data_IF_932495708206
#
_entry.id   IF_932495708206
#
_cell.length_a   1.000
_cell.length_b   1.000
_cell.length_c   1.000
_cell.angle_alpha   90.00
_cell.angle_beta   90.00
_cell.angle_gamma   90.00
#
_symmetry.space_group_name_H-M   'P 1'
#
loop_
_entity.id
_entity.type
_entity.pdbx_description
1 polymer ?
#
# COMPACT_ATOMS: atom_id res chain seq x y z
N UNK A 1 4.25 -14.40 -31.75
CA UNK A 1 2.40 -14.91 -31.80
C UNK A 1 2.87 -16.49 -33.06
N UNK A 2 2.67 -17.43 -32.27
CA UNK A 2 2.84 -18.77 -33.39
C UNK A 2 1.48 -18.75 -33.75
N UNK A 3 1.50 -18.75 -34.87
CA UNK A 3 0.26 -19.03 -35.83
C UNK A 3 -0.48 -20.21 -35.67
N UNK A 4 -1.29 -20.60 -35.47
CA UNK A 4 -2.21 -22.14 -34.90
C UNK A 4 -2.57 -22.52 -36.18
N UNK A 5 -1.83 -23.95 -36.66
CA UNK A 5 -2.70 -24.60 -37.56
C UNK A 5 -3.93 -25.12 -37.13
N UNK A 6 -4.82 -24.65 -37.89
CA UNK A 6 -6.47 -24.76 -37.64
C UNK A 6 -6.97 -26.76 -37.15
N UNK A 7 -7.09 -26.99 -35.84
CA UNK A 7 -7.61 -27.83 -35.64
C UNK A 7 -9.17 -27.71 -35.65
N UNK A 8 -9.46 -27.80 -36.67
CA UNK A 8 -10.64 -28.10 -37.16
C UNK A 8 -11.22 -29.39 -36.63
N UNK A 9 -11.71 -28.96 -35.45
CA UNK A 9 -12.95 -29.94 -34.43
C UNK A 9 -14.24 -29.97 -35.49
N UNK A 10 -14.68 -31.07 -36.19
CA UNK A 10 -15.73 -31.39 -36.73
C UNK A 10 -16.42 -31.74 -35.37
N UNK A 11 -17.53 -30.92 -35.38
CA UNK A 11 -18.66 -31.49 -34.97
C UNK A 11 -19.64 -31.95 -35.08
N UNK A 12 -19.29 -33.47 -35.11
CA UNK A 12 -20.57 -34.15 -35.50
C UNK A 12 -21.42 -34.20 -34.42
N UNK A 13 -22.57 -33.43 -34.79
CA UNK A 13 -24.14 -33.32 -34.28
C UNK A 13 -24.73 -34.80 -34.55
N UNK A 14 -24.34 -35.69 -33.39
CA UNK A 14 -25.19 -37.21 -33.26
C UNK A 14 -26.43 -36.24 -32.74
N UNK A 15 -27.26 -35.85 -33.26
CA UNK A 15 -28.58 -36.10 -33.17
C UNK A 15 -29.66 -37.59 -33.22
N UNK A 16 -29.22 -37.68 -31.75
CA UNK A 16 -29.72 -38.78 -31.21
C UNK A 16 -31.44 -37.82 -30.64
N UNK A 17 -32.14 -38.52 -31.63
CA UNK A 17 -33.71 -38.63 -31.22
C UNK A 17 -34.40 -39.29 -30.26
N UNK A 18 -33.76 -39.64 -29.05
CA UNK A 18 -34.34 -40.00 -27.95
C UNK A 18 -36.26 -39.79 -28.07
N UNK A 19 -36.69 -40.87 -27.98
CA UNK A 19 -37.99 -40.95 -27.49
C UNK A 19 -38.46 -40.73 -26.31
N UNK A 20 -39.78 -39.79 -26.73
CA UNK A 20 -40.22 -39.12 -25.61
C UNK A 20 -41.27 -39.72 -25.35
N UNK A 21 -40.70 -41.01 -24.06
CA UNK A 21 -41.91 -41.83 -23.97
C UNK A 21 -41.10 -42.32 -22.48
N UNK A 22 -41.24 -41.82 -21.35
CA UNK A 22 -41.21 -42.75 -20.05
C UNK A 22 -40.68 -41.81 -18.97
N UNK A 23 -39.98 -40.61 -19.04
CA UNK A 23 -39.04 -39.85 -17.69
C UNK A 23 -40.28 -39.28 -16.60
N UNK A 24 -41.30 -39.03 -16.95
CA UNK A 24 -42.16 -38.26 -15.99
C UNK A 24 -41.80 -38.88 -14.18
N UNK A 25 -41.21 -40.17 -14.15
CA UNK A 25 -41.99 -40.70 -12.83
C UNK A 25 -40.48 -39.99 -12.08
N UNK A 26 -39.41 -40.35 -12.20
CA UNK A 26 -37.84 -40.12 -11.63
C UNK A 26 -37.76 -38.70 -11.82
N UNK A 27 -38.05 -38.09 -12.47
CA UNK A 27 -37.71 -36.73 -11.93
C UNK A 27 -38.67 -35.67 -10.51
N UNK A 28 -39.40 -36.32 -10.66
CA UNK A 28 -40.39 -35.82 -9.01
C UNK A 28 -39.43 -36.09 -7.86
N UNK A 29 -39.21 -37.38 -7.37
CA UNK A 29 -38.37 -36.93 -6.15
C UNK A 29 -37.04 -36.46 -6.49
N UNK A 30 -36.11 -36.24 -7.09
CA UNK A 30 -34.87 -35.37 -7.19
C UNK A 30 -35.18 -33.98 -6.98
N UNK A 31 -36.62 -33.72 -7.65
CA UNK A 31 -36.87 -32.43 -7.58
C UNK A 31 -37.36 -32.06 -6.06
N UNK A 32 -38.25 -33.05 -5.44
CA UNK A 32 -38.59 -32.33 -4.30
C UNK A 32 -36.93 -32.92 -3.21
N UNK A 33 -36.25 -33.56 -3.33
CA UNK A 33 -34.88 -33.26 -2.63
C UNK A 33 -33.89 -32.29 -2.52
N UNK A 34 -34.13 -31.98 -3.99
CA UNK A 34 -33.99 -30.63 -4.14
C UNK A 34 -34.32 -29.65 -3.46
N UNK A 35 -35.72 -29.03 -4.00
CA UNK A 35 -36.30 -28.45 -3.07
C UNK A 35 -36.20 -28.27 -1.32
N UNK A 36 -35.75 -29.58 -0.78
CA UNK A 36 -36.15 -29.76 0.82
C UNK A 36 -34.48 -29.24 0.58
N UNK A 37 -33.80 -29.65 -0.06
CA UNK A 37 -32.24 -28.89 0.64
C UNK A 37 -32.31 -27.20 0.31
N UNK A 38 -32.84 -26.94 -0.69
CA UNK A 38 -32.95 -25.25 -0.62
C UNK A 38 -33.84 -24.32 0.44
N UNK A 39 -34.64 -25.42 0.75
CA UNK A 39 -35.91 -24.87 2.16
C UNK A 39 -34.43 -24.91 3.25
N UNK A 40 -33.93 -26.16 3.29
CA UNK A 40 -32.66 -26.02 4.81
C UNK A 40 -31.64 -25.53 4.20
N UNK A 41 -31.35 -25.06 3.22
CA UNK A 41 -30.20 -23.82 3.26
C UNK A 41 -30.97 -22.21 3.27
N UNK A 42 -32.23 -22.13 2.71
CA UNK A 42 -32.64 -20.60 3.28
C UNK A 42 -33.15 -20.60 4.97
N UNK A 43 -33.69 -21.47 5.71
CA UNK A 43 -33.65 -21.93 6.77
C UNK A 43 -32.68 -21.52 7.84
N UNK A 44 -31.26 -21.65 7.20
CA UNK A 44 -30.28 -21.34 7.81
C UNK A 44 -29.64 -20.35 7.43
N UNK A 45 -29.99 -19.74 6.39
CA UNK A 45 -29.57 -18.21 5.83
C UNK A 45 -30.12 -17.49 6.59
N UNK A 46 -31.97 -17.52 7.15
CA UNK A 46 -32.91 -16.92 7.26
C UNK A 46 -32.55 -16.63 8.82
N UNK A 47 -32.33 -17.53 9.68
CA UNK A 47 -31.80 -18.20 10.94
C UNK A 47 -30.15 -16.92 11.28
N UNK A 48 -29.58 -17.37 10.37
CA UNK A 48 -28.50 -16.22 10.60
C UNK A 48 -28.81 -15.06 10.12
N UNK A 49 -29.49 -14.45 9.43
CA UNK A 49 -30.00 -13.01 9.25
C UNK A 49 -30.66 -12.79 10.39
N UNK A 50 -31.71 -13.62 11.01
CA UNK A 50 -32.43 -12.91 12.29
C UNK A 50 -31.20 -12.97 13.50
N UNK A 51 -30.29 -13.71 13.76
CA UNK A 51 -29.45 -13.63 14.46
C UNK A 51 -28.55 -12.04 14.07
N UNK A 52 -27.95 -11.97 13.00
CA UNK A 52 -27.78 -10.57 12.54
C UNK A 52 -28.14 -9.44 13.10
N UNK A 53 -29.53 -9.41 12.65
CA UNK A 53 -30.04 -8.29 13.38
C UNK A 53 -30.74 -8.56 15.00
N UNK A 54 -30.91 -9.36 15.55
CA UNK A 54 -30.92 -9.43 17.01
C UNK A 54 -29.75 -8.81 17.57
N UNK A 55 -28.19 -9.19 17.23
CA UNK A 55 -27.73 -8.61 17.40
C UNK A 55 -27.39 -7.46 16.90
N UNK A 56 -27.84 -6.57 16.09
CA UNK A 56 -27.59 -5.59 15.79
C UNK A 56 -28.13 -4.36 16.39
N UNK A 57 -29.76 -4.91 17.09
CA UNK A 57 -30.54 -4.20 18.12
C UNK A 57 -30.07 -4.31 19.24
N UNK A 58 -29.59 -5.16 19.71
CA UNK A 58 -28.87 -5.31 21.00
C UNK A 58 -27.66 -4.05 21.18
N UNK A 59 -26.50 -4.35 20.03
CA UNK A 59 -25.74 -2.88 20.44
C UNK A 59 -26.38 -1.13 19.72
N UNK A 60 -27.61 -1.02 19.20
CA UNK A 60 -28.40 -0.13 19.47
C UNK A 60 -28.75 0.24 20.54
N UNK A 61 -29.16 -1.00 21.00
CA UNK A 61 -30.03 -0.69 22.82
C UNK A 61 -28.70 -0.55 23.48
N UNK A 62 -27.78 -1.30 23.63
CA UNK A 62 -26.21 -1.50 24.52
C UNK A 62 -25.60 -0.02 24.40
N UNK A 63 -25.54 0.37 26.26
CA UNK A 63 -24.43 1.33 26.53
C UNK A 63 -23.16 1.02 25.74
N UNK A 64 -22.50 2.37 25.55
CA UNK A 64 -21.27 2.47 24.94
C UNK A 64 -20.01 1.80 26.28
N UNK A 65 -19.37 0.97 25.75
CA UNK A 65 -18.19 0.54 26.45
C UNK A 65 -16.71 1.94 26.63
N UNK A 66 -16.23 1.45 27.77
CA UNK A 66 -14.98 2.22 27.75
C UNK A 66 -14.22 1.86 27.96
N UNK A 67 -12.97 1.66 26.91
CA UNK A 67 -11.66 0.80 27.09
C UNK A 67 -10.75 1.73 27.54
N UNK A 68 -9.89 1.28 28.20
CA UNK A 68 -8.41 2.36 28.05
C UNK A 68 -7.35 1.60 28.20
N UNK A 69 -6.16 2.40 27.59
CA UNK A 69 -5.31 1.14 27.32
C UNK A 69 -3.92 2.84 26.97
N UNK A 70 -2.85 2.91 28.40
CA UNK A 70 -2.21 4.08 28.88
C UNK A 70 -3.30 5.10 28.33
N UNK A 71 -2.62 5.92 28.03
CA UNK A 71 -3.47 7.51 27.76
C UNK A 71 -4.87 7.22 26.35
N UNK A 72 -4.83 6.28 26.03
CA UNK A 72 -5.79 5.88 25.12
C UNK A 72 -7.13 5.60 25.76
N UNK A 73 -8.18 6.54 25.34
CA UNK A 73 -9.75 6.32 25.43
C UNK A 73 -10.57 5.82 24.50
N UNK A 74 -11.21 4.58 24.61
CA UNK A 74 -12.07 4.73 23.29
C UNK A 74 -13.69 4.54 23.92
N UNK A 75 -14.69 4.83 23.31
CA UNK A 75 -15.71 4.60 23.39
C UNK A 75 -16.14 3.72 22.57
N UNK A 76 -16.38 2.30 22.64
CA UNK A 76 -17.01 1.67 21.75
C UNK A 76 -18.63 0.87 22.21
N UNK A 77 -19.51 1.00 20.74
CA UNK A 77 -20.77 0.06 21.30
C UNK A 77 -20.33 -1.11 21.52
N UNK A 78 -21.52 -1.78 22.27
CA UNK A 78 -20.92 -3.40 22.72
C UNK A 78 -21.04 -3.83 21.63
N UNK A 79 -19.90 -5.19 21.58
CA UNK A 79 -19.55 -5.42 20.40
C UNK A 79 -18.58 -6.37 20.43
N UNK A 80 -18.24 -7.79 20.12
CA UNK A 80 -17.11 -9.10 20.19
C UNK A 80 -16.04 -8.38 19.76
N UNK A 81 -15.79 -7.04 19.09
CA UNK A 81 -14.43 -6.56 18.48
C UNK A 81 -13.34 -7.12 20.28
N UNK A 82 -11.88 -7.29 19.74
CA UNK A 82 -10.90 -7.67 20.85
C UNK A 82 -10.13 -5.94 20.63
N UNK A 83 -10.96 -4.92 20.91
CA UNK A 83 -10.61 -3.76 20.98
C UNK A 83 -9.51 -3.38 22.04
N UNK A 84 -9.30 -4.48 23.57
CA UNK A 84 -8.55 -3.90 24.51
C UNK A 84 -6.94 -4.65 23.88
N UNK A 85 -7.19 -5.92 23.40
CA UNK A 85 -6.14 -6.28 23.00
C UNK A 85 -5.46 -5.47 21.83
N UNK A 86 -5.98 -5.48 20.61
CA UNK A 86 -5.57 -4.22 19.53
C UNK A 86 -5.06 -3.09 20.30
N UNK A 87 -5.69 -2.17 20.92
CA UNK A 87 -5.41 -1.66 21.83
C UNK A 87 -3.91 -1.10 22.76
N UNK A 88 -3.44 -2.39 23.34
CA UNK A 88 -2.28 -3.09 24.09
C UNK A 88 -1.25 -3.05 22.70
N UNK A 89 -1.23 -3.73 21.81
CA UNK A 89 -0.62 -3.70 20.71
C UNK A 89 0.06 -2.42 19.96
N UNK A 90 -1.36 -1.52 19.57
CA UNK A 90 -1.43 -0.55 19.22
C UNK A 90 -0.45 0.89 19.85
N UNK A 91 -0.57 0.66 21.45
CA UNK A 91 -0.09 1.68 22.43
C UNK A 91 1.33 2.14 22.42
N UNK A 92 1.81 1.11 22.56
CA UNK A 92 3.81 1.19 22.77
C UNK A 92 4.51 1.97 20.93
N UNK A 93 3.31 1.69 20.25
CA UNK A 93 3.72 2.83 18.74
C UNK A 93 3.34 3.81 19.05
N UNK A 94 2.15 4.11 19.30
CA UNK A 94 1.44 5.53 19.48
C UNK A 94 2.33 5.87 20.75
N UNK A 95 2.82 5.75 21.85
CA UNK A 95 3.80 6.59 22.56
C UNK A 95 4.55 6.35 22.25
N UNK A 96 6.11 5.72 21.49
CA UNK A 96 6.97 5.60 20.99
C UNK A 96 6.63 6.90 20.40
N UNK A 97 6.17 7.27 19.65
CA UNK A 97 6.11 8.53 18.26
C UNK A 97 5.69 9.54 19.30
N UNK A 98 4.62 9.90 19.92
CA UNK A 98 4.10 11.19 20.19
C UNK A 98 5.03 11.42 21.78
N UNK A 99 5.64 10.00 22.18
CA UNK A 99 6.04 10.44 23.64
C UNK A 99 5.34 10.80 24.79
N UNK A 100 5.59 12.41 25.69
CA UNK A 100 5.06 12.97 26.32
C UNK A 100 4.07 13.07 25.80
N UNK A 101 3.83 13.59 24.70
CA UNK A 101 2.59 14.38 24.29
C UNK A 101 1.58 13.18 23.57
N UNK A 102 2.06 12.07 24.13
CA UNK A 102 1.06 10.78 24.35
C UNK A 102 -0.31 11.14 25.33
N UNK A 103 -0.06 12.18 26.19
CA UNK A 103 -0.70 12.12 27.58
C UNK A 103 -2.06 12.87 27.00
N UNK A 104 -1.88 14.01 26.36
CA UNK A 104 -3.15 14.16 25.50
C UNK A 104 -4.48 13.65 25.24
N UNK A 105 -4.15 11.80 24.35
CA UNK A 105 -5.21 11.52 24.16
C UNK A 105 -6.43 10.77 25.52
N UNK A 106 -5.83 10.92 26.49
CA UNK A 106 -6.61 10.92 27.99
C UNK A 106 -7.86 12.08 27.24
N UNK A 107 -8.08 12.54 27.04
CA UNK A 107 -8.77 14.22 27.38
C UNK A 107 -10.06 13.67 26.05
N UNK A 108 -9.10 12.70 24.73
CA UNK A 108 -9.45 12.95 23.55
C UNK A 108 -10.11 11.61 23.02
N UNK A 109 -11.46 11.40 24.19
CA UNK A 109 -11.73 9.65 23.62
C UNK A 109 -12.09 9.81 22.04
N UNK A 110 -11.76 8.16 21.51
CA UNK A 110 -12.09 7.89 20.11
C UNK A 110 -13.52 7.83 19.62
N UNK A 111 -14.42 7.86 19.71
CA UNK A 111 -15.37 6.57 19.24
C UNK A 111 -15.34 5.78 18.44
N UNK A 112 -15.57 4.54 18.24
CA UNK A 112 -15.52 3.32 17.48
C UNK A 112 -16.99 2.64 17.39
N UNK A 113 -17.75 2.77 16.22
CA UNK A 113 -18.76 2.12 16.19
C UNK A 113 -18.11 0.73 15.20
N UNK A 114 -18.15 0.07 15.97
CA UNK A 114 -18.61 -1.63 15.30
C UNK A 114 -19.73 -1.99 14.83
N UNK A 115 -19.70 -2.34 12.86
CA UNK A 115 -20.43 -2.07 12.19
C UNK A 115 -20.51 -3.46 11.50
N UNK A 116 -21.55 -4.13 11.11
CA UNK A 116 -21.59 -5.04 10.81
C UNK A 116 -21.48 -5.00 8.99
N UNK A 117 -20.73 -5.79 7.90
CA UNK A 117 -20.33 -5.51 6.61
C UNK A 117 -21.30 -4.42 5.19
N UNK A 118 -22.42 -5.15 5.94
CA UNK A 118 -23.32 -4.74 4.92
C UNK A 118 -24.40 -3.53 5.25
N UNK A 119 -24.14 -2.94 6.07
CA UNK A 119 -24.71 -1.60 6.82
C UNK A 119 -23.74 -0.56 5.94
N UNK A 120 -25.15 0.53 5.47
CA UNK A 120 -24.63 1.79 4.98
C UNK A 120 -24.96 2.98 6.35
N UNK A 121 -24.66 2.96 7.85
CA UNK A 121 -24.76 3.13 8.85
C UNK A 121 -23.87 4.65 8.71
N UNK A 122 -24.37 5.68 8.73
CA UNK A 122 -23.81 7.07 8.77
C UNK A 122 -22.85 6.85 10.55
N UNK A 123 -21.48 7.54 9.94
CA UNK A 123 -20.81 7.85 11.07
C UNK A 123 -20.78 9.51 11.92
N UNK A 124 -21.06 9.50 13.28
CA UNK A 124 -21.12 10.43 13.61
C UNK A 124 -19.72 11.52 13.15
N UNK A 125 -20.31 12.74 13.15
CA UNK A 125 -18.83 13.68 12.73
C UNK A 125 -17.82 13.66 13.78
N UNK A 126 -16.60 13.73 13.68
CA UNK A 126 -15.85 13.93 14.50
C UNK A 126 -14.31 12.47 14.56
N UNK A 127 -13.83 11.95 15.79
CA UNK A 127 -12.95 10.96 15.53
C UNK A 127 -13.77 9.95 16.12
N UNK A 128 -14.74 9.54 15.44
CA UNK A 128 -15.61 8.56 15.05
C UNK A 128 -14.72 7.88 13.87
N UNK A 129 -14.90 6.20 14.20
CA UNK A 129 -14.45 5.34 12.82
C UNK A 129 -15.31 4.48 12.72
N UNK A 130 -15.69 3.37 12.06
CA UNK A 130 -16.64 2.23 11.37
C UNK A 130 -15.24 1.44 11.69
N UNK A 131 -15.88 0.05 12.22
CA UNK A 131 -14.90 -0.96 12.34
C UNK A 131 -15.38 -2.08 11.94
N UNK A 132 -15.67 -3.11 11.32
CA UNK A 132 -16.54 -4.48 11.18
C UNK A 132 -16.27 -4.98 12.28
N UNK A 133 -17.42 -5.40 12.96
CA UNK A 133 -17.44 -6.11 14.26
C UNK A 133 -16.48 -7.58 14.37
N UNK A 134 -16.53 -8.19 12.95
CA UNK A 134 -15.82 -9.35 12.62
C UNK A 134 -13.84 -9.16 12.66
N UNK A 135 -13.61 -7.90 12.84
CA UNK A 135 -12.03 -7.48 12.99
C UNK A 135 -11.46 -7.89 13.37
N UNK A 136 -10.36 -8.75 12.94
CA UNK A 136 -9.24 -9.35 13.89
C UNK A 136 -8.06 -8.74 14.87
N UNK A 137 -7.31 -9.18 15.56
CA UNK A 137 -6.38 -7.83 16.39
C UNK A 137 -5.21 -7.49 15.61
N UNK A 138 -4.77 -8.03 14.88
CA UNK A 138 -3.98 -7.15 13.81
C UNK A 138 -4.25 -6.36 12.85
N UNK A 139 -5.40 -6.29 12.08
CA UNK A 139 -5.73 -5.62 11.20
C UNK A 139 -6.40 -4.15 12.13
N UNK A 140 -7.24 -4.65 13.80
CA UNK A 140 -7.69 -3.22 13.96
C UNK A 140 -6.81 -2.70 14.76
N UNK A 141 -5.57 -3.36 15.31
CA UNK A 141 -4.25 -2.53 16.15
C UNK A 141 -3.70 -1.64 14.94
N UNK A 142 -3.20 -2.04 13.41
CA UNK A 142 -3.04 -0.92 12.66
C UNK A 142 -4.22 0.16 12.93
N UNK A 143 -5.61 -0.58 12.39
CA UNK A 143 -6.20 0.71 12.50
C UNK A 143 -6.56 2.15 13.66
N UNK A 144 -6.18 1.31 14.58
CA UNK A 144 -5.79 2.23 15.97
C UNK A 144 -4.60 2.94 16.38
N UNK A 145 -3.66 2.63 15.33
CA UNK A 145 -2.22 3.30 14.92
C UNK A 145 -2.57 4.60 14.06
N UNK A 146 -2.78 3.70 13.15
CA UNK A 146 -3.75 5.14 11.93
C UNK A 146 -4.78 6.25 12.18
N UNK A 147 -5.64 5.86 13.36
CA UNK A 147 -6.55 6.95 14.03
C UNK A 147 -5.74 7.88 14.89
N UNK A 148 -4.78 7.17 15.46
CA UNK A 148 -4.22 8.07 16.79
C UNK A 148 -3.51 9.48 15.86
N UNK A 149 -4.32 10.66 16.09
CA UNK A 149 -4.05 11.90 16.21
C UNK A 149 -4.13 12.99 17.30
N UNK A 150 -3.15 13.70 17.19
CA UNK A 150 -3.22 14.94 18.49
C UNK A 150 -3.95 16.09 17.80
N UNK A 151 -3.96 15.99 16.32
CA UNK A 151 -4.00 17.51 15.66
C UNK A 151 -3.88 17.00 14.04
N UNK A 152 -3.23 17.98 13.64
CA UNK A 152 -3.35 18.44 12.25
C UNK A 152 -1.25 17.95 12.46
N UNK A 153 -0.98 17.50 11.48
CA UNK A 153 0.21 17.48 11.19
C UNK A 153 1.24 18.94 10.98
N UNK A 154 2.35 19.21 11.72
CA UNK A 154 2.93 20.10 10.90
C UNK A 154 2.96 20.07 9.49
N UNK A 155 2.28 21.37 8.79
CA UNK A 155 2.41 21.32 7.33
C UNK A 155 3.39 20.95 6.33
N UNK A 156 4.36 21.09 7.24
CA UNK A 156 5.78 21.00 6.53
C UNK A 156 5.93 19.50 6.40
N UNK A 157 5.70 18.37 7.71
CA UNK A 157 5.90 17.31 7.65
C UNK A 157 4.92 16.35 6.95
N UNK A 158 3.46 17.10 6.91
CA UNK A 158 2.59 16.21 6.07
C UNK A 158 2.83 16.62 4.29
N UNK A 159 2.86 17.52 4.07
CA UNK A 159 3.38 18.15 2.70
C UNK A 159 4.54 16.97 2.32
N UNK A 160 5.96 16.95 3.19
CA UNK A 160 6.84 15.62 3.18
C UNK A 160 6.55 14.28 3.20
N UNK A 161 5.55 14.00 3.62
CA UNK A 161 4.67 12.56 3.74
C UNK A 161 3.93 12.32 2.76
N UNK A 162 3.63 13.44 1.48
CA UNK A 162 2.65 13.13 0.65
C UNK A 162 1.43 13.82 0.75
N UNK A 163 0.93 14.28 1.51
CA UNK A 163 -0.66 14.74 2.37
C UNK A 163 -1.14 14.38 3.48
N UNK A 164 -0.48 13.06 3.86
CA UNK A 164 -0.89 12.39 4.93
C UNK A 164 -0.94 13.03 6.44
N UNK A 165 -1.52 13.14 7.06
CA UNK A 165 -2.30 13.47 7.85
C UNK A 165 -1.91 12.98 9.04
N UNK A 166 -1.83 11.47 9.00
CA UNK A 166 -1.46 10.68 10.18
C UNK A 166 0.01 9.51 9.47
N UNK A 167 1.09 9.35 10.01
CA UNK A 167 1.73 8.55 10.00
C UNK A 167 1.48 7.36 10.45
N UNK A 168 1.33 6.19 9.44
CA UNK A 168 0.74 5.06 9.56
C UNK A 168 2.13 3.74 9.93
N UNK A 169 2.75 3.37 11.42
CA UNK A 169 3.77 2.55 11.23
C UNK A 169 2.84 1.38 11.56
N UNK A 170 2.70 0.59 10.35
CA UNK A 170 2.62 -0.50 10.30
C UNK A 170 3.78 -1.37 10.44
N UNK A 171 3.40 -2.58 11.23
CA UNK A 171 4.23 -3.41 11.84
C UNK A 171 4.69 -4.72 10.54
N UNK A 172 4.31 -4.05 9.22
CA UNK A 172 4.55 -4.20 8.13
C UNK A 172 6.16 -4.85 7.73
N UNK A 173 6.68 -4.92 5.98
CA UNK A 173 7.54 -4.58 6.03
C UNK A 173 7.79 -3.68 5.30
N UNK A 174 8.00 -2.02 6.08
CA UNK A 174 8.29 -1.13 5.31
C UNK A 174 9.67 -0.63 5.24
N UNK A 175 10.98 -1.41 5.64
CA UNK A 175 12.14 -1.46 5.05
C UNK A 175 12.79 -1.88 4.15
N UNK A 176 11.63 -3.38 4.13
CA UNK A 176 12.05 -4.64 2.71
C UNK A 176 11.42 -4.04 1.41
N UNK A 177 10.21 -3.13 1.58
CA UNK A 177 9.81 -2.82 0.33
C UNK A 177 10.28 -1.30 -0.03
N UNK A 178 11.08 -0.67 0.88
CA UNK A 178 11.75 0.13 0.67
C UNK A 178 13.46 0.01 0.25
N UNK A 179 13.58 -1.39 0.47
CA UNK A 179 14.73 -1.97 -0.20
C UNK A 179 14.58 -2.15 -1.63
N UNK A 180 13.63 -3.14 -2.14
CA UNK A 180 12.54 -3.15 -3.30
C UNK A 180 12.71 -1.81 -3.87
N UNK A 181 11.88 -0.87 -3.36
CA UNK A 181 11.84 0.45 -3.97
C UNK A 181 13.09 1.13 -4.63
N UNK A 182 14.53 0.90 -3.37
CA UNK A 182 15.55 1.79 -3.79
C UNK A 182 16.59 0.91 -4.76
N UNK A 183 16.26 -0.13 -4.95
CA UNK A 183 16.75 -1.11 -5.73
C UNK A 183 16.07 -1.10 -7.35
N UNK A 184 15.21 -0.63 -7.42
CA UNK A 184 14.02 -0.99 -8.92
C UNK A 184 13.71 0.35 -8.99
N UNK A 185 13.72 1.53 -8.54
CA UNK A 185 13.50 2.56 -9.07
C UNK A 185 14.03 3.47 -9.86
N UNK A 186 13.38 3.62 -11.02
CA UNK A 186 14.08 4.27 -12.27
C UNK A 186 14.90 5.43 -11.79
N UNK A 187 15.86 5.72 -11.21
CA UNK A 187 16.17 7.17 -10.74
C UNK A 187 17.93 7.05 -9.98
N UNK A 188 18.34 8.02 -10.80
CA UNK A 188 19.70 8.45 -10.56
C UNK A 188 19.78 8.65 -9.05
N UNK A 189 19.39 9.57 -8.21
CA UNK A 189 19.53 9.89 -6.96
C UNK A 189 18.98 8.33 -5.93
N UNK A 190 18.18 7.29 -6.94
CA UNK A 190 17.92 6.34 -5.69
C UNK A 190 19.02 4.98 -6.02
N UNK A 191 19.49 5.10 -7.27
CA UNK A 191 21.15 4.21 -7.33
C UNK A 191 22.11 4.55 -6.59
N UNK A 192 22.36 6.21 -6.50
CA UNK A 192 23.34 6.16 -5.25
C UNK A 192 23.65 6.66 -4.14
N UNK A 193 21.73 6.80 -3.97
CA UNK A 193 21.41 6.19 -2.51
C UNK A 193 22.13 4.69 -1.92
N UNK A 194 21.30 3.70 -3.13
CA UNK A 194 22.05 2.47 -2.70
C UNK A 194 22.88 2.04 -3.04
N UNK A 195 23.98 2.98 -3.29
CA UNK A 195 25.38 2.75 -3.68
C UNK A 195 26.71 3.28 -2.34
N UNK A 196 25.62 4.02 -1.68
CA UNK A 196 25.96 4.85 -0.50
C UNK A 196 26.62 6.20 -0.68
N UNK A 197 25.76 6.86 -1.52
CA UNK A 197 25.96 8.29 -1.13
C UNK A 197 25.08 9.36 -0.89
N UNK A 198 25.01 9.73 0.40
CA UNK A 198 24.75 10.36 1.39
C UNK A 198 23.53 11.58 0.56
N UNK A 199 23.99 12.57 0.18
CA UNK A 199 23.80 13.41 -1.27
C UNK A 199 22.42 12.96 -1.88
N UNK A 200 22.81 11.90 -2.32
CA UNK A 200 21.64 11.29 -3.15
C UNK A 200 20.29 10.60 -2.37
N UNK A 201 20.78 10.31 -1.13
CA UNK A 201 19.91 9.77 -0.34
C UNK A 201 19.23 10.68 0.41
N UNK A 202 19.48 12.28 0.14
CA UNK A 202 18.82 13.05 1.04
C UNK A 202 18.02 13.89 -0.16
N UNK A 203 18.35 13.57 -1.80
CA UNK A 203 17.58 13.79 -2.80
C UNK A 203 16.71 12.63 -3.02
N UNK A 204 17.05 12.23 -2.78
CA UNK A 204 15.62 10.43 -3.10
C UNK A 204 14.79 10.66 -2.26
N UNK A 205 15.12 10.74 -1.13
CA UNK A 205 13.82 11.59 0.62
C UNK A 205 13.36 12.83 0.11
N UNK A 206 14.15 13.65 -0.34
CA UNK A 206 13.34 14.72 -0.82
C UNK A 206 13.39 15.42 0.83
N UNK A 207 14.38 15.63 1.06
CA UNK A 207 15.47 16.03 2.50
C UNK A 207 16.14 17.61 2.68
N UNK A 208 16.27 17.82 1.57
CA UNK A 208 16.57 19.25 1.32
C UNK A 208 15.31 20.09 0.67
N UNK A 209 16.16 21.39 0.49
CA UNK A 209 15.46 22.23 -0.47
C UNK A 209 15.27 21.96 -1.78
N UNK A 210 14.09 21.14 -2.53
CA UNK A 210 13.87 20.66 -3.51
C UNK A 210 13.85 21.59 -4.76
N UNK A 211 14.75 22.74 -5.61
CA UNK A 211 14.56 23.79 -6.56
C UNK A 211 14.88 23.23 -7.49
N UNK A 212 14.76 21.80 -7.95
CA UNK A 212 14.88 21.77 -9.42
C UNK A 212 14.23 19.84 -9.27
N UNK A 213 13.36 19.12 -8.89
CA UNK A 213 13.23 17.59 -8.86
C UNK A 213 13.91 16.98 -10.14
N UNK A 214 13.30 17.68 -10.97
CA UNK A 214 13.63 16.87 -12.34
C UNK A 214 15.12 16.73 -12.20
N UNK A 215 16.03 17.54 -12.31
CA UNK A 215 17.38 17.44 -12.18
C UNK A 215 18.26 16.47 -10.93
N UNK A 216 17.44 16.83 -9.91
CA UNK A 216 17.93 16.23 -8.44
C UNK A 216 18.17 14.66 -8.58
N UNK A 217 16.82 14.10 -9.09
CA UNK A 217 16.12 12.76 -9.05
C UNK A 217 16.76 11.82 -10.40
N UNK A 218 16.72 12.43 -11.58
CA UNK A 218 16.76 11.70 -12.34
C UNK A 218 17.92 12.61 -13.52
N UNK A 219 19.21 11.26 -13.86
CA UNK A 219 19.67 11.59 -14.98
C UNK A 219 19.48 11.95 -16.44
N UNK A 220 19.77 11.79 -17.26
CA UNK A 220 19.74 12.42 -18.58
C UNK A 220 18.90 11.17 -19.49
N UNK A 221 19.31 9.72 -19.01
CA UNK A 221 18.90 8.40 -19.43
C UNK A 221 17.46 8.67 -18.58
N UNK A 222 17.02 8.74 -17.40
CA UNK A 222 15.76 8.53 -17.09
C UNK A 222 14.91 9.51 -17.49
N UNK A 223 15.28 10.57 -17.31
CA UNK A 223 14.64 12.03 -17.55
C UNK A 223 13.73 11.56 -18.89
N UNK A 224 15.06 11.56 -19.92
CA UNK A 224 14.37 11.09 -21.62
C UNK A 224 12.77 9.60 -21.53
N UNK A 225 13.37 8.83 -20.83
CA UNK A 225 12.37 7.44 -20.53
C UNK A 225 11.29 7.58 -19.94
N UNK A 226 11.24 8.41 -18.37
CA UNK A 226 9.92 8.82 -18.11
C UNK A 226 9.11 9.95 -19.08
N UNK A 227 10.14 11.08 -20.06
CA UNK A 227 9.15 11.38 -20.68
C UNK A 227 8.57 10.70 -22.07
N UNK A 228 9.26 9.75 -22.60
CA UNK A 228 8.72 9.07 -23.82
C UNK A 228 7.66 7.75 -23.05
N UNK A 229 8.21 7.07 -22.19
CA UNK A 229 7.16 5.80 -21.67
C UNK A 229 5.90 6.57 -20.70
N UNK A 230 5.91 7.31 -19.72
CA UNK A 230 4.68 8.40 -18.96
C UNK A 230 4.35 9.22 -18.87
N UNK A 231 4.85 10.02 -19.87
CA UNK A 231 4.48 11.17 -20.02
C UNK A 231 4.04 11.77 -21.40
N UNK A 232 4.59 11.16 -22.65
CA UNK A 232 4.89 11.60 -23.66
C UNK A 232 3.54 11.44 -24.20
N UNK A 233 2.41 10.99 -24.05
CA UNK A 233 1.01 10.97 -24.97
C UNK A 233 -0.20 12.47 -24.04
N UNK A 234 0.55 12.70 -23.08
CA UNK A 234 -0.05 13.67 -22.58
C UNK A 234 0.37 14.98 -22.76
N UNK A 235 1.67 15.26 -22.61
CA UNK A 235 2.67 16.22 -23.55
C UNK A 235 2.64 16.83 -24.56
N UNK A 236 2.46 15.48 -25.74
CA UNK A 236 1.78 15.61 -26.91
C UNK A 236 0.62 16.07 -27.47
N UNK A 237 -0.18 15.72 -26.52
CA UNK A 237 -2.25 15.94 -26.60
C UNK A 237 -1.83 18.13 -26.03
N UNK A 238 -0.87 17.89 -25.00
CA UNK A 238 -1.29 19.37 -24.29
C UNK A 238 0.12 20.29 -25.05
N UNK A 239 0.46 19.88 -26.26
CA UNK A 239 0.92 21.18 -27.38
C UNK A 239 2.20 20.87 -27.24
N UNK A 240 3.17 19.81 -26.45
CA UNK A 240 4.68 19.89 -26.48
C UNK A 240 4.71 19.09 -27.49
N UNK A 241 4.26 18.97 -28.22
CA UNK A 241 5.12 17.76 -29.17
C UNK A 241 6.30 18.01 -30.25
N UNK A 242 6.45 18.79 -30.70
CA UNK A 242 8.00 19.43 -30.89
C UNK A 242 9.16 19.17 -29.67
N UNK A 243 8.74 19.61 -28.36
CA UNK A 243 10.06 19.79 -27.72
C UNK A 243 9.75 18.14 -27.16
N UNK A 244 9.39 16.42 -27.05
CA UNK A 244 9.07 16.01 -26.99
C UNK A 244 9.88 14.84 -27.88
N UNK A 245 9.65 15.65 -29.12
CA UNK A 245 10.27 14.98 -30.49
C UNK A 245 12.00 15.16 -30.21
N UNK A 246 12.10 16.31 -29.78
CA UNK A 246 13.55 17.21 -29.44
C UNK A 246 14.45 16.11 -28.07
N UNK A 247 13.59 15.67 -26.99
CA UNK A 247 13.82 14.67 -25.93
C UNK A 247 14.18 13.56 -26.46
N UNK A 248 13.21 12.61 -27.58
CA UNK A 248 13.85 11.67 -28.28
C UNK A 248 14.86 11.71 -28.80
N UNK A 249 15.05 12.69 -29.64
CA UNK A 249 16.38 12.95 -30.34
C UNK A 249 17.56 12.58 -29.82
N UNK A 250 17.65 13.02 -28.18
CA UNK A 250 18.61 13.12 -27.46
C UNK A 250 19.24 14.20 -26.80
N UNK A 251 18.11 15.59 -26.60
CA UNK A 251 18.15 16.44 -26.18
C UNK A 251 17.83 16.80 -25.00
N UNK A 252 18.62 16.55 -23.88
CA UNK A 252 18.17 16.38 -22.36
C UNK A 252 17.72 17.41 -21.72
N UNK A 253 17.88 18.79 -22.41
CA UNK A 253 17.58 19.85 -22.44
C UNK A 253 16.47 19.70 -22.47
N UNK A 254 15.57 19.72 -23.58
CA UNK A 254 13.86 19.34 -23.72
C UNK A 254 13.68 18.31 -22.88
N UNK A 255 14.06 17.39 -22.51
CA UNK A 255 13.63 16.13 -21.66
C UNK A 255 13.24 17.17 -20.04
N UNK A 256 14.35 17.68 -19.48
CA UNK A 256 14.20 18.96 -18.69
C UNK A 256 13.39 19.59 -18.26
N UNK A 257 13.02 20.30 -19.20
CA UNK A 257 12.14 21.07 -19.30
C UNK A 257 10.71 21.12 -19.35
N UNK A 258 10.34 19.78 -20.58
CA UNK A 258 9.14 18.84 -20.32
C UNK A 258 8.95 18.44 -19.15
N UNK A 259 9.65 18.27 -18.59
CA UNK A 259 9.51 17.22 -16.99
C UNK A 259 9.27 18.49 -15.97
N UNK A 260 9.91 19.40 -16.11
CA UNK A 260 9.78 20.78 -15.38
C UNK A 260 8.17 21.16 -15.54
N UNK A 261 7.81 21.17 -16.58
CA UNK A 261 6.22 21.61 -17.77
C UNK A 261 5.22 20.99 -16.33
N UNK A 262 5.52 19.68 -16.19
CA UNK A 262 4.56 19.09 -15.47
C UNK A 262 4.22 19.24 -14.10
N UNK A 263 4.71 20.25 -13.40
CA UNK A 263 4.14 20.81 -11.64
C UNK A 263 4.31 19.76 -10.98
N UNK A 264 3.92 18.44 -11.08
CA UNK A 264 4.30 17.25 -9.72
C UNK A 264 5.03 16.67 -10.42
N UNK A 265 6.49 16.45 -9.86
CA UNK A 265 6.64 14.89 -10.31
C UNK A 265 6.63 13.76 -8.92
N UNK A 266 6.67 12.56 -9.39
CA UNK A 266 6.30 11.45 -8.86
C UNK A 266 7.78 11.85 -8.33
N UNK A 267 8.13 11.08 -6.98
CA UNK A 267 9.44 11.22 -5.97
C UNK A 267 9.86 9.86 -6.30
N UNK A 268 11.23 9.60 -6.05
CA UNK A 268 11.58 8.10 -6.35
C UNK A 268 11.49 7.17 -5.63
N UNK A 269 11.02 7.62 -4.59
CA UNK A 269 10.73 7.17 -3.42
C UNK A 269 9.61 7.12 -2.48
N UNK A 270 8.75 6.48 -2.45
CA UNK A 270 7.30 6.63 -2.06
C UNK A 270 7.30 6.96 -0.43
N UNK A 271 6.25 7.14 -0.19
CA UNK A 271 5.38 7.49 1.51
C UNK A 271 6.18 6.52 2.39
N UNK A 272 6.59 5.11 2.08
CA UNK A 272 6.65 4.37 2.58
C UNK A 272 8.69 4.79 3.11
N UNK A 273 9.31 4.82 2.29
CA UNK A 273 10.49 5.50 2.61
C UNK A 273 10.89 6.80 3.06
N UNK A 274 9.69 7.49 3.16
CA UNK A 274 9.61 8.51 4.18
C UNK A 274 9.40 8.40 5.18
N UNK A 275 8.50 7.68 5.59
CA UNK A 275 8.18 7.17 6.54
C UNK A 275 8.78 6.12 7.56
N UNK A 276 9.60 4.97 7.07
CA UNK A 276 10.95 4.19 7.36
C UNK A 276 12.09 5.77 8.06
N UNK A 277 11.86 6.65 7.53
CA UNK A 277 13.07 7.52 7.90
C UNK A 277 12.84 8.41 9.24
N UNK A 278 11.61 8.63 9.14
CA UNK A 278 10.69 9.41 10.12
C UNK A 278 11.11 8.51 11.07
N UNK A 279 10.61 7.27 10.85
CA UNK A 279 10.82 6.12 12.26
C UNK A 279 11.84 5.74 12.86
N UNK A 280 12.96 6.25 11.98
CA UNK A 280 14.35 5.68 12.41
C UNK A 280 15.31 7.38 13.39
N UNK A 281 14.56 8.82 12.49
CA UNK A 281 14.94 9.63 13.55
C UNK A 281 14.29 9.33 15.08
N UNK A 282 12.66 8.92 15.40
CA UNK A 282 11.89 8.93 16.55
C UNK A 282 12.85 7.85 17.16
N UNK A 283 13.31 6.69 16.52
CA UNK A 283 13.95 5.79 17.09
C UNK A 283 15.44 6.17 17.90
N UNK A 284 16.05 6.84 17.03
CA UNK A 284 16.98 7.43 17.01
C UNK A 284 17.10 8.47 18.56
N UNK A 285 16.47 9.21 18.42
CA UNK A 285 16.20 10.64 19.27
C UNK A 285 15.37 10.21 20.69
N UNK A 286 14.77 8.64 20.34
CA UNK A 286 14.03 8.85 21.34
C UNK A 286 12.57 9.15 21.71
N UNK A 287 12.09 9.11 22.65
CA UNK A 287 10.37 9.75 23.37
C UNK A 287 10.08 11.00 22.94
N UNK A 288 10.59 11.71 23.28
CA UNK A 288 10.97 13.45 23.22
C UNK A 288 11.20 14.05 22.02
N UNK A 289 11.07 13.29 20.95
CA UNK A 289 11.59 13.08 19.63
C UNK A 289 11.09 13.78 18.77
N UNK A 290 9.51 13.87 18.72
CA UNK A 290 8.62 14.51 18.00
C UNK A 290 8.07 15.54 18.63
N UNK A 291 8.26 16.18 19.99
CA UNK A 291 7.65 17.42 20.48
C UNK A 291 8.99 18.31 19.71
N UNK A 292 10.43 17.72 20.49
CA UNK A 292 11.40 18.22 19.16
C UNK A 292 11.29 18.86 18.09
N UNK A 293 10.46 18.00 17.18
CA UNK A 293 10.37 18.54 15.49
C UNK A 293 9.34 19.31 15.63
N UNK A 294 8.69 19.02 16.51
CA UNK A 294 7.51 20.49 16.46
C UNK A 294 8.39 21.84 16.96
N UNK A 295 8.96 21.83 17.90
CA UNK A 295 9.95 23.14 18.44
C UNK A 295 10.63 23.40 17.74
N UNK A 296 11.23 22.58 16.67
CA UNK A 296 12.33 22.97 15.75
C UNK A 296 11.28 23.77 14.64
N UNK A 297 12.33 25.30 14.28
CA UNK A 297 11.59 26.12 13.33
C UNK A 297 11.47 25.32 11.74
N UNK A 298 10.66 26.00 10.96
CA UNK A 298 10.67 25.68 9.39
C UNK A 298 12.03 25.59 8.80
N UNK A 299 11.95 24.87 8.24
CA UNK A 299 13.00 24.57 7.23
C UNK A 299 13.18 23.13 6.82
N UNK A 300 14.18 22.69 5.96
CA UNK A 300 14.77 21.20 5.10
C UNK A 300 14.27 20.10 6.07
N UNK A 301 13.58 19.38 5.56
CA UNK A 301 13.14 18.25 6.60
C UNK A 301 14.19 17.64 7.51
N UNK A 302 15.33 17.00 6.35
CA UNK A 302 16.33 16.15 6.85
C UNK A 302 16.78 16.93 7.81
N UNK A 303 17.10 18.55 7.68
CA UNK A 303 17.69 19.16 8.99
C UNK A 303 16.92 19.28 10.12
N UNK A 304 15.74 19.50 9.96
CA UNK A 304 14.72 19.15 11.26
C UNK A 304 14.73 18.13 12.01
N UNK A 305 14.57 17.30 11.06
CA UNK A 305 14.18 15.48 11.63
C UNK A 305 16.05 15.43 12.47
N UNK A 306 16.98 15.51 11.67
CA UNK A 306 18.56 15.02 12.21
C UNK A 306 18.46 16.11 13.71
N UNK A 307 17.93 17.58 14.34
CA UNK A 307 17.91 17.92 14.98
C UNK A 307 17.02 18.16 16.34
N UNK A 308 16.07 17.00 15.73
CA UNK A 308 14.90 16.74 16.64
C UNK A 308 15.32 15.46 17.66
N UNK A 309 16.24 14.15 16.51
CA UNK A 309 16.95 13.19 16.86
C UNK A 309 17.94 13.25 17.60
N UNK A 310 18.65 14.79 17.81
CA UNK A 310 20.03 15.36 18.18
C UNK A 310 20.99 14.60 17.29
N UNK A 311 21.15 14.04 16.35
CA UNK A 311 21.85 13.47 15.80
C UNK A 311 22.28 14.80 14.57
N UNK A 312 23.44 14.59 13.35
CA UNK A 312 23.95 14.46 11.85
C UNK A 312 23.11 14.30 11.21
N UNK A 313 22.13 14.72 10.16
CA UNK A 313 21.94 14.37 9.09
C UNK A 313 22.57 13.17 8.48
N UNK A 314 23.64 13.37 7.99
CA UNK A 314 24.24 12.13 7.26
C UNK A 314 24.44 10.73 8.26
N UNK A 315 24.73 11.28 9.79
CA UNK A 315 24.38 10.01 10.67
C UNK A 315 23.09 9.22 10.92
N UNK A 316 21.93 10.14 10.20
CA UNK A 316 20.53 9.90 10.38
C UNK A 316 19.79 9.26 8.88
N UNK A 317 20.82 9.63 8.08
CA UNK A 317 20.65 9.01 6.77
C UNK A 317 21.88 7.97 6.10
N UNK A 318 22.74 7.72 6.72
CA UNK A 318 23.36 6.55 7.21
C UNK A 318 22.88 5.69 7.88
N UNK A 319 22.04 5.66 9.12
CA UNK A 319 21.27 4.71 9.66
C UNK A 319 20.03 4.08 9.16
N UNK A 320 19.14 5.09 9.10
CA UNK A 320 18.37 4.30 7.84
C UNK A 320 18.73 3.50 6.49
N UNK A 321 19.83 4.02 6.28
CA UNK A 321 20.27 3.19 4.92
C UNK A 321 20.73 1.96 5.36
N UNK A 322 21.36 1.98 6.38
CA UNK A 322 21.83 0.58 6.48
C UNK A 322 20.52 -0.64 6.98
N UNK A 323 19.19 0.50 7.71
CA UNK A 323 18.43 -0.90 8.25
C UNK A 323 17.50 -0.73 6.92
N UNK A 324 17.54 -0.35 6.01
CA UNK A 324 16.81 -0.57 4.68
C UNK A 324 17.82 -1.85 4.03
N UNK A 325 18.92 -1.73 3.92
CA UNK A 325 20.21 -2.43 3.36
C UNK A 325 20.06 -3.91 4.35
N UNK A 326 19.73 -3.75 5.20
CA UNK A 326 19.57 -5.03 6.58
C UNK A 326 18.55 -5.53 6.56
N UNK A 327 17.13 -5.06 5.94
CA UNK A 327 16.06 -5.76 5.33
C UNK A 327 15.32 -6.48 4.20
N UNK A 328 16.96 -6.36 3.59
CA UNK A 328 16.47 -7.42 2.26
C UNK A 328 16.14 -8.81 2.12
N UNK A 329 14.79 -8.77 1.32
CA UNK A 329 13.99 -10.05 1.38
C UNK A 329 15.04 -11.62 0.67
N UNK A 330 15.11 -12.63 1.75
CA UNK A 330 15.87 -13.15 1.85
C UNK A 330 15.37 -13.88 0.39
N UNK A 331 16.05 -14.63 -0.32
CA UNK A 331 16.04 -15.13 -1.94
C UNK A 331 15.02 -16.46 -1.03
N UNK A 332 13.29 -16.34 -1.83
CA UNK A 332 12.67 -17.89 -2.04
C UNK A 332 13.05 -18.82 -2.48
N UNK A 333 14.05 -19.87 -2.15
CA UNK A 333 14.52 -21.08 -2.85
C UNK A 333 13.24 -21.67 -4.00
N UNK A 334 13.70 -21.19 -4.55
CA UNK A 334 12.72 -21.84 -5.87
C UNK A 334 12.60 -23.26 -5.77
N UNK A 335 11.45 -24.04 -5.29
CA UNK A 335 11.05 -25.07 -5.59
C UNK A 335 11.98 -26.30 -6.75
N UNK A 336 12.37 -27.20 -6.41
CA UNK A 336 13.09 -27.93 -7.21
C UNK A 336 11.93 -28.10 -8.58
N UNK A 337 10.63 -28.76 -8.41
CA UNK A 337 9.83 -28.54 -9.53
C UNK A 337 9.31 -27.26 -10.29
N UNK A 338 9.37 -25.83 -9.75
CA UNK A 338 9.46 -25.01 -10.26
C UNK A 338 10.94 -24.31 -11.06
N UNK A 339 12.32 -25.30 -10.89
CA UNK A 339 13.02 -25.24 -11.54
C UNK A 339 12.92 -26.09 -13.21
N UNK A 340 12.25 -27.08 -12.55
CA UNK A 340 12.02 -28.09 -13.43
C UNK A 340 11.32 -27.24 -14.45
N UNK A 341 9.99 -26.62 -13.75
CA UNK A 341 8.95 -26.12 -14.74
C UNK A 341 9.56 -24.76 -15.62
N UNK A 342 9.90 -24.44 -15.23
CA UNK A 342 10.67 -23.22 -15.89
C UNK A 342 11.47 -23.87 -16.88
N UNK A 343 12.78 -24.46 -16.76
CA UNK A 343 13.52 -25.24 -17.71
C UNK A 343 12.72 -25.68 -18.99
N UNK A 344 11.15 -26.52 -18.50
CA UNK A 344 10.67 -27.10 -19.53
C UNK A 344 10.38 -25.83 -20.30
N UNK A 345 9.61 -24.48 -19.57
CA UNK A 345 9.13 -23.54 -20.83
C UNK A 345 10.88 -23.04 -21.20
N UNK A 346 11.70 -23.22 -21.05
CA UNK A 346 13.11 -22.34 -21.64
C UNK A 346 12.95 -23.58 -22.78
N UNK A 347 12.92 -24.77 -23.18
CA UNK A 347 12.86 -25.54 -23.98
C UNK A 347 11.61 -25.40 -25.08
N UNK A 348 10.60 -25.27 -24.93
CA UNK A 348 9.70 -24.59 -25.48
C UNK A 348 9.90 -23.37 -26.03
N UNK A 349 9.91 -22.76 -25.51
CA UNK A 349 10.40 -21.40 -26.42
C UNK A 349 11.36 -21.59 -27.11
N UNK A 350 12.11 -22.23 -26.53
CA UNK A 350 13.59 -22.03 -27.75
C UNK A 350 13.32 -22.71 -28.89
N UNK A 351 12.53 -24.16 -29.08
CA UNK A 351 12.42 -24.71 -29.85
C UNK A 351 11.01 -23.86 -30.95
N UNK A 352 10.59 -23.41 -30.53
CA UNK A 352 9.66 -22.32 -30.85
C UNK A 352 10.37 -21.41 -31.40
N UNK A 353 11.17 -21.00 -30.69
CA UNK A 353 11.97 -19.82 -31.66
C UNK A 353 13.64 -19.70 -33.08
N UNK A 354 13.41 -21.65 -32.68
CA UNK A 354 14.13 -21.92 -33.97
C UNK A 354 13.65 -22.51 -34.87
N UNK A 355 12.42 -22.84 -34.72
CA UNK A 355 11.37 -23.46 -35.80
C UNK A 355 10.72 -22.01 -36.40
N UNK A 356 10.60 -20.83 -35.80
CA UNK A 356 10.29 -19.54 -36.54
C UNK A 356 10.81 -19.06 -37.82
N UNK A 357 10.59 -19.44 -39.06
CA UNK A 357 11.07 -18.21 -40.05
C UNK A 357 11.49 -17.43 -40.08
N UNK A 358 10.87 -16.43 -38.99
CA UNK A 358 11.05 -14.53 -38.67
C UNK A 358 12.94 -14.87 -38.38
N UNK A 359 13.19 -15.64 -37.82
CA UNK A 359 14.60 -15.36 -37.54
C UNK A 359 15.51 -15.58 -38.29
N UNK A 360 15.10 -16.25 -40.25
CA UNK A 360 16.38 -16.42 -40.69
C UNK A 360 16.57 -15.47 -41.24
N UNK A 361 17.24 -14.74 -40.75
CA UNK A 361 18.20 -13.72 -41.27
C UNK A 361 18.48 -14.10 -42.73
N UNK A 362 18.24 -13.29 -44.09
CA UNK A 362 18.72 -13.83 -45.26
C UNK A 362 20.22 -12.71 -45.30
#
# INVERSE_FOLDING_TARGET
MCSHPGVTLGATLLLLGTTLAGQSGTQIPELRARADSLLTEWRQAKAFADLQDSLRLARERGGRDTIRVGSLVYLVNRSPLPLAQAAAIAWPQIERFYGPAAQAFAQRPFLIQAVDPDTNEDVPPGRAIKILWNTEVAPLSRALVAMADLGPLDPGLSNWLGGVVVPRFDSGPGHAAVYVQLVTAPSEAARRCYRGDPTACRDALSLGAMTDPASQWYGPAERRALVLTQYGDFLRRTGHSQAVSSCEQGSDGSCLDLLRSLGTLVPPLDYQARLTFLETAVRMGGAATFQRFLATPAGPMGRRLAVAARVSEDSLVGRWRSDVLAARPTPVPLPVLGAWVALGWIVVFGTCGLGSSRWRVS
#
